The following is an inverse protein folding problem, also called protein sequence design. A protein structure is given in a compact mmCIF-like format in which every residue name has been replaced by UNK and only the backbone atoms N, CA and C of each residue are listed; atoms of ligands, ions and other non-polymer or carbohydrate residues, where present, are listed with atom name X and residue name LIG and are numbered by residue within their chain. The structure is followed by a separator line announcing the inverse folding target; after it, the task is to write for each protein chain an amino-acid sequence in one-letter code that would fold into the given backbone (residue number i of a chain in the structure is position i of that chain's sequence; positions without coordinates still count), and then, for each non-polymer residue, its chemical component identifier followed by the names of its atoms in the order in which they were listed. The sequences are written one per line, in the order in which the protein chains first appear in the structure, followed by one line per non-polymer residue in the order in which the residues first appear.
data_IF_026607694156
#
_entry.id   IF_026607694156
#
_cell.length_a   1.000
_cell.length_b   1.000
_cell.length_c   1.000
_cell.angle_alpha   90.00
_cell.angle_beta   90.00
_cell.angle_gamma   90.00
#
_symmetry.space_group_name_H-M   'P 1'
#
loop_
_entity.id
_entity.type
_entity.pdbx_description
1 polymer ?
#
# COMPACT_ATOMS: atom_id res chain seq x y z
N UNK A 1 17.60 18.33 5.62
CA UNK A 1 16.12 18.63 6.72
C UNK A 1 15.59 19.09 6.81
N UNK A 2 14.10 18.60 5.45
CA UNK A 2 13.21 19.24 5.08
C UNK A 2 12.46 20.19 6.10
N UNK A 3 12.22 21.46 5.88
CA UNK A 3 11.64 22.52 6.52
C UNK A 3 10.15 22.09 7.38
N UNK A 4 9.54 22.44 8.54
CA UNK A 4 8.57 21.62 9.21
C UNK A 4 7.60 22.94 8.22
N UNK A 5 6.54 21.74 7.18
CA UNK A 5 5.31 23.19 6.94
C UNK A 5 4.36 23.52 7.98
N UNK A 6 5.03 24.95 7.95
CA UNK A 6 4.14 25.82 8.62
C UNK A 6 2.41 25.72 8.56
N UNK A 7 1.74 25.74 9.27
CA UNK A 7 0.35 25.75 9.15
C UNK A 7 -0.28 24.84 9.18
N UNK A 8 -0.23 23.42 9.00
CA UNK A 8 -1.10 22.02 9.25
C UNK A 8 -1.78 21.96 10.76
N UNK A 9 -2.89 21.85 11.12
CA UNK A 9 -4.04 21.64 11.86
C UNK A 9 -3.89 20.41 12.12
N UNK A 10 -3.08 19.37 12.80
CA UNK A 10 -3.12 18.25 12.75
C UNK A 10 -4.62 17.48 13.88
N UNK A 11 -5.66 17.51 13.18
CA UNK A 11 -7.39 16.97 13.88
C UNK A 11 -6.76 15.12 14.40
N UNK A 12 -6.30 14.88 13.57
CA UNK A 12 -5.75 13.04 13.68
C UNK A 12 -4.68 12.67 13.93
N UNK A 13 -4.06 12.03 15.53
CA UNK A 13 -3.34 11.51 15.91
C UNK A 13 -3.33 11.10 16.67
N UNK A 14 -2.17 10.08 17.86
CA UNK A 14 -2.34 9.23 18.67
C UNK A 14 -2.33 10.25 19.80
N UNK A 15 -2.73 9.24 20.97
CA UNK A 15 -2.70 10.32 22.11
C UNK A 15 -1.00 10.70 22.47
N UNK A 16 -1.27 12.03 22.74
CA UNK A 16 0.21 12.77 23.36
C UNK A 16 0.90 11.87 24.76
N UNK A 17 0.89 10.63 24.79
CA UNK A 17 0.63 10.18 25.78
C UNK A 17 2.47 9.51 25.76
N UNK A 18 3.31 9.78 24.84
CA UNK A 18 4.73 9.45 24.45
C UNK A 18 4.99 10.32 24.15
N UNK A 19 6.30 10.80 23.91
CA UNK A 19 7.48 11.79 23.74
C UNK A 19 7.71 11.72 22.20
N UNK A 20 6.84 10.73 21.33
CA UNK A 20 7.47 10.36 19.91
C UNK A 20 6.65 9.77 19.12
N UNK A 21 5.29 10.89 18.29
CA UNK A 21 4.41 10.54 17.52
C UNK A 21 3.91 10.79 16.44
N UNK A 22 3.29 10.46 15.64
CA UNK A 22 3.39 11.04 14.63
C UNK A 22 1.47 11.17 14.07
N UNK A 23 1.32 12.21 13.92
CA UNK A 23 0.09 13.06 13.27
C UNK A 23 -0.09 13.14 12.13
N UNK A 24 -1.41 12.90 11.27
CA UNK A 24 -1.94 12.35 9.96
C UNK A 24 -3.02 13.82 9.86
N UNK A 25 -2.49 14.89 9.05
CA UNK A 25 -3.41 15.96 8.36
C UNK A 25 -4.42 15.62 7.31
N UNK A 26 -5.93 15.10 7.72
CA UNK A 26 -6.81 14.99 6.58
C UNK A 26 -7.65 15.89 5.86
N UNK A 27 -7.20 17.32 6.20
CA UNK A 27 -7.92 18.78 5.23
C UNK A 27 -6.90 18.54 4.38
N UNK A 28 -5.43 18.44 4.29
CA UNK A 28 -4.90 18.95 3.15
C UNK A 28 -4.34 17.13 2.30
N UNK A 29 -4.77 17.72 0.90
CA UNK A 29 -4.92 16.73 0.08
C UNK A 29 -3.95 16.91 -0.97
N UNK A 30 -3.50 15.73 -1.60
CA UNK A 30 -2.29 16.32 -2.49
C UNK A 30 -2.69 15.28 -3.99
N UNK A 31 -1.88 14.68 -4.36
CA UNK A 31 -2.33 13.69 -5.45
C UNK A 31 -3.34 12.51 -5.39
N UNK A 32 -3.86 12.20 -6.49
CA UNK A 32 -4.43 10.75 -6.15
C UNK A 32 -3.99 9.41 -6.26
N UNK A 33 -3.80 8.66 -5.48
CA UNK A 33 -3.47 7.12 -5.23
C UNK A 33 -4.37 6.60 -6.35
N UNK A 34 -3.90 6.68 -7.63
CA UNK A 34 -4.26 5.61 -8.50
C UNK A 34 -4.51 3.58 -8.46
N UNK A 35 -3.47 3.49 -7.86
CA UNK A 35 -3.31 2.29 -7.71
C UNK A 35 -2.06 1.88 -7.40
N UNK A 36 -1.92 0.53 -7.23
CA UNK A 36 -0.44 -0.31 -6.96
C UNK A 36 -0.45 -1.50 -8.19
N UNK A 37 0.41 -2.27 -8.13
CA UNK A 37 0.85 -3.17 -9.27
C UNK A 37 2.30 -3.55 -8.98
N UNK A 38 2.31 -4.72 -10.05
CA UNK A 38 3.68 -5.41 -10.38
C UNK A 38 3.52 -5.58 -11.85
N UNK A 39 4.86 -5.81 -12.79
CA UNK A 39 5.11 -5.99 -13.80
C UNK A 39 4.68 -7.83 -13.77
N UNK A 40 3.81 -8.34 -14.83
CA UNK A 40 3.88 -9.54 -15.37
C UNK A 40 4.63 -9.76 -16.46
N UNK A 41 5.97 -10.20 -16.33
CA UNK A 41 6.73 -10.28 -17.56
C UNK A 41 6.42 -11.51 -17.84
N UNK A 42 7.07 -12.17 -19.35
CA UNK A 42 7.37 -13.23 -20.11
C UNK A 42 7.44 -14.54 -18.89
N UNK A 43 9.08 -13.83 -18.51
CA UNK A 43 9.87 -14.96 -17.21
C UNK A 43 8.84 -15.14 -16.64
N UNK A 44 7.84 -14.04 -15.36
CA UNK A 44 6.71 -14.69 -14.57
C UNK A 44 5.61 -15.46 -15.14
N UNK A 45 5.70 -15.24 -16.42
CA UNK A 45 3.87 -16.11 -17.05
C UNK A 45 4.78 -17.51 -17.62
N UNK A 46 5.93 -17.61 -17.37
CA UNK A 46 6.20 -18.91 -18.34
C UNK A 46 6.76 -19.76 -16.47
N UNK A 47 7.18 -19.32 -15.87
CA UNK A 47 6.82 -19.89 -14.29
C UNK A 47 5.58 -19.86 -14.06
N UNK A 48 4.86 -19.26 -14.00
CA UNK A 48 3.37 -19.05 -13.38
C UNK A 48 2.61 -20.33 -14.09
N UNK A 49 2.82 -20.63 -15.37
CA UNK A 49 2.54 -21.80 -16.54
C UNK A 49 2.56 -22.86 -16.14
N UNK A 50 3.82 -23.10 -15.56
CA UNK A 50 4.46 -24.54 -14.67
C UNK A 50 3.65 -24.85 -13.42
N UNK A 51 3.11 -23.89 -13.06
CA UNK A 51 2.56 -24.27 -11.67
C UNK A 51 1.37 -25.33 -11.91
N UNK A 52 0.98 -26.06 -11.07
CA UNK A 52 -0.28 -27.20 -10.58
C UNK A 52 -1.59 -26.35 -10.66
N UNK A 53 -2.54 -26.94 -11.07
CA UNK A 53 -3.54 -25.63 -11.35
C UNK A 53 -4.21 -24.87 -10.31
N UNK A 54 -4.34 -25.75 -9.10
CA UNK A 54 -4.31 -25.51 -7.91
C UNK A 54 -3.42 -24.57 -7.34
N UNK A 55 -2.15 -24.21 -7.57
CA UNK A 55 -1.53 -23.17 -7.10
C UNK A 55 -1.48 -22.28 -8.54
N UNK A 56 -1.59 -22.13 -9.38
CA UNK A 56 -1.84 -21.07 -10.35
C UNK A 56 -3.00 -20.25 -9.54
N UNK A 57 -4.17 -21.11 -9.45
CA UNK A 57 -5.35 -19.89 -8.35
C UNK A 57 -4.95 -19.40 -7.08
N UNK A 58 -4.09 -20.30 -6.56
CA UNK A 58 -3.46 -19.78 -5.04
C UNK A 58 -2.56 -18.72 -5.29
N UNK A 59 -2.00 -18.43 -5.86
CA UNK A 59 -1.15 -17.50 -6.81
C UNK A 59 -1.79 -16.06 -6.90
N UNK A 60 -2.74 -16.52 -7.98
CA UNK A 60 -3.52 -15.50 -8.13
C UNK A 60 -4.41 -14.64 -7.38
N UNK A 61 -5.01 -15.56 -6.24
CA UNK A 61 -5.83 -15.01 -5.03
C UNK A 61 -4.91 -14.66 -3.94
N UNK A 62 -3.48 -15.01 -3.73
CA UNK A 62 -2.45 -13.87 -2.89
C UNK A 62 -2.41 -12.57 -3.41
N UNK A 63 -2.27 -12.48 -4.93
CA UNK A 63 -1.37 -11.64 -5.21
C UNK A 63 -3.15 -10.54 -5.48
N UNK A 64 -4.01 -10.86 -5.66
CA UNK A 64 -5.25 -10.17 -6.26
C UNK A 64 -6.80 -10.14 -5.92
N UNK A 65 -6.78 -10.89 -4.89
CA UNK A 65 -7.91 -10.78 -4.81
C UNK A 65 -8.20 -9.82 -3.19
N UNK A 66 -9.15 -9.25 -3.06
CA UNK A 66 -8.89 -7.89 -2.25
C UNK A 66 -9.23 -8.03 -0.76
N UNK A 67 -9.76 -9.80 -0.39
CA UNK A 67 -9.42 -10.11 1.18
C UNK A 67 -8.84 -10.90 1.57
N UNK A 68 -8.34 -11.76 0.40
CA UNK A 68 -7.59 -12.55 0.70
C UNK A 68 -5.80 -12.59 0.31
N UNK A 69 -6.11 -11.89 -0.37
CA UNK A 69 -4.45 -11.28 -0.84
C UNK A 69 -3.80 -10.49 -0.02
#
# INVERSE_FOLDING_TARGET
MVEPIKGLKWKYGGEKTTDSFIAIDVDTKYQEIMGFGGGFTEAAALQFHKLRKDKQEEVLTLYFDKNKG
#
